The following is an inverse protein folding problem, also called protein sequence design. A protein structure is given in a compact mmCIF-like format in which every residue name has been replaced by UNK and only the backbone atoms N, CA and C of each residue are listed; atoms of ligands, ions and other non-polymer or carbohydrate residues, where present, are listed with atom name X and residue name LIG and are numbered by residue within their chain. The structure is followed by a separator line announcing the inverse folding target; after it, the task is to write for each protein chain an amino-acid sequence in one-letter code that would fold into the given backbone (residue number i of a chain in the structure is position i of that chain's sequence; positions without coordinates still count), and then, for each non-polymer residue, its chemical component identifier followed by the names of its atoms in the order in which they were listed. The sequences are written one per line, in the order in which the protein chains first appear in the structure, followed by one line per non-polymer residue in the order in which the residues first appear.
data_IF_236498830163
#
_entry.id   IF_236498830163
#
_cell.length_a   1.000
_cell.length_b   1.000
_cell.length_c   1.000
_cell.angle_alpha   90.00
_cell.angle_beta   90.00
_cell.angle_gamma   90.00
#
_symmetry.space_group_name_H-M   'P 1'
#
loop_
_entity.id
_entity.type
_entity.pdbx_description
1 polymer ?
#
# COMPACT_ATOMS: atom_id res chain seq x y z
N UNK A 1 12.82 15.28 -21.39
CA UNK A 1 11.77 14.11 -21.92
C UNK A 1 11.06 14.01 -20.64
N UNK A 2 9.60 13.32 -20.91
CA UNK A 2 8.82 13.40 -20.15
C UNK A 2 7.86 12.23 -19.73
N UNK A 3 7.85 12.04 -18.66
CA UNK A 3 7.65 10.12 -18.13
C UNK A 3 6.07 10.00 -17.62
N UNK A 4 5.31 9.19 -18.12
CA UNK A 4 4.29 8.68 -17.59
C UNK A 4 4.50 7.84 -16.40
N UNK A 5 3.57 8.24 -15.31
CA UNK A 5 3.32 7.37 -14.32
C UNK A 5 1.61 6.94 -14.41
N UNK A 6 1.36 5.54 -14.05
CA UNK A 6 0.07 5.69 -13.58
C UNK A 6 -0.01 5.03 -12.47
N UNK A 7 -1.15 5.23 -11.83
CA UNK A 7 -1.71 4.74 -10.33
C UNK A 7 -0.38 5.52 -9.73
N UNK A 8 -0.83 6.40 -8.41
CA UNK A 8 -0.56 7.37 -7.20
C UNK A 8 -0.33 6.25 -6.14
N UNK A 9 -0.34 5.39 -5.94
CA UNK A 9 -0.11 4.60 -4.93
C UNK A 9 1.09 5.16 -4.09
N UNK A 10 1.20 3.64 -3.61
CA UNK A 10 2.95 3.62 -3.03
C UNK A 10 4.01 3.32 -4.00
N UNK A 11 3.92 2.98 -4.44
CA UNK A 11 4.74 2.48 -5.48
C UNK A 11 5.30 3.95 -6.96
N UNK A 12 3.82 4.11 -6.66
CA UNK A 12 3.36 4.90 -8.60
C UNK A 12 3.93 6.61 -7.81
N UNK A 13 3.71 7.04 -6.67
CA UNK A 13 4.71 8.09 -6.10
C UNK A 13 5.57 8.27 -5.82
N UNK A 14 6.08 6.94 -5.54
CA UNK A 14 8.21 6.63 -5.02
C UNK A 14 8.07 6.86 -6.52
N UNK A 15 7.84 6.06 -7.69
CA UNK A 15 8.69 6.07 -9.03
C UNK A 15 8.52 7.77 -9.45
N UNK A 16 7.49 8.42 -9.37
CA UNK A 16 7.27 10.11 -9.48
C UNK A 16 8.18 10.92 -8.59
N UNK A 17 8.04 10.41 -7.75
CA UNK A 17 9.05 11.59 -6.97
C UNK A 17 10.89 11.19 -6.99
N UNK A 18 10.97 10.05 -7.07
CA UNK A 18 12.38 9.81 -7.85
C UNK A 18 12.78 10.23 -8.97
N UNK A 19 12.03 10.12 -10.17
CA UNK A 19 11.78 10.77 -11.58
C UNK A 19 12.00 12.27 -11.43
N UNK A 20 11.31 13.02 -10.56
CA UNK A 20 11.29 14.46 -10.39
C UNK A 20 12.57 14.71 -9.94
N UNK A 21 13.58 14.14 -8.36
CA UNK A 21 14.57 14.88 -7.95
C UNK A 21 15.63 14.70 -9.05
N UNK A 22 15.52 13.65 -10.06
CA UNK A 22 16.91 13.94 -11.36
C UNK A 22 16.44 14.64 -12.54
N UNK A 23 15.40 15.47 -12.14
CA UNK A 23 15.00 16.81 -12.81
C UNK A 23 14.05 16.22 -14.24
N UNK A 24 13.24 15.05 -14.13
CA UNK A 24 12.72 14.11 -15.28
C UNK A 24 11.24 15.10 -15.30
N UNK A 25 10.56 15.11 -16.17
CA UNK A 25 9.40 16.13 -16.01
C UNK A 25 8.43 14.94 -15.98
N UNK A 26 7.26 14.24 -15.38
CA UNK A 26 6.53 13.50 -14.93
C UNK A 26 4.90 14.07 -15.08
N UNK A 27 4.60 12.79 -15.70
CA UNK A 27 3.02 13.15 -15.37
C UNK A 27 2.08 11.70 -14.84
N UNK A 28 1.65 12.28 -13.54
CA UNK A 28 1.35 10.98 -12.75
C UNK A 28 -0.63 11.49 -12.68
N UNK A 29 -0.61 9.87 -13.34
CA UNK A 29 -1.91 9.57 -13.37
C UNK A 29 -2.50 8.80 -12.45
N UNK A 30 -3.42 9.50 -12.08
CA UNK A 30 -4.42 8.93 -10.38
C UNK A 30 -5.90 9.07 -10.85
N UNK A 31 -6.76 7.86 -11.38
CA UNK A 31 -7.79 8.31 -11.15
C UNK A 31 -9.09 8.46 -10.22
N UNK A 32 -8.70 8.78 -8.98
CA UNK A 32 -9.43 9.28 -8.16
C UNK A 32 -9.07 11.06 -8.25
N UNK A 33 -9.72 11.55 -7.51
CA UNK A 33 -11.41 11.73 -6.69
C UNK A 33 -12.43 10.72 -7.74
N UNK A 34 -12.10 10.49 -8.95
CA UNK A 34 -13.50 10.70 -10.05
C UNK A 34 -13.34 9.37 -10.18
N UNK A 35 -12.94 8.35 -9.70
CA UNK A 35 -13.49 6.79 -9.96
C UNK A 35 -11.93 6.47 -8.65
N UNK A 36 -13.00 5.64 -7.94
CA UNK A 36 -12.79 4.71 -6.70
C UNK A 36 -12.43 3.51 -6.84
N UNK A 37 -11.61 2.50 -6.49
CA UNK A 37 -11.54 1.70 -6.25
C UNK A 37 -12.36 0.46 -5.23
N UNK A 38 -12.84 -0.57 -5.22
CA UNK A 38 -13.53 -0.75 -3.94
C UNK A 38 -13.09 -0.41 -2.58
N UNK A 39 -11.64 -0.64 -2.67
CA UNK A 39 -10.85 -0.42 -1.29
C UNK A 39 -10.36 0.82 -1.03
N UNK A 40 -10.42 1.48 -2.04
CA UNK A 40 -9.88 3.46 -1.63
C UNK A 40 -11.29 3.86 -0.67
N UNK A 41 -11.01 4.85 0.28
CA UNK A 41 -11.88 5.73 0.43
C UNK A 41 -11.17 7.38 0.56
N UNK A 42 -10.40 7.18 0.49
CA UNK A 42 -9.78 9.00 0.10
C UNK A 42 -9.38 9.46 -1.09
N UNK A 43 -9.52 10.61 -0.94
CA UNK A 43 -8.68 11.11 -2.77
C UNK A 43 -6.84 11.21 -2.29
N UNK A 44 -6.86 11.14 -1.48
CA UNK A 44 -5.25 10.86 -1.27
C UNK A 44 -4.35 10.21 -1.56
N UNK A 45 -2.78 9.72 -1.77
CA UNK A 45 -2.11 9.41 -2.71
C UNK A 45 -1.82 8.38 -1.54
N UNK A 46 -1.05 7.21 -1.78
CA UNK A 46 -0.11 6.24 -1.66
C UNK A 46 -1.21 5.59 -0.20
N UNK A 47 -2.98 5.77 -0.42
CA UNK A 47 -3.73 5.06 1.22
C UNK A 47 -3.34 3.50 1.13
N UNK A 48 -3.30 3.69 2.39
CA UNK A 48 -3.07 2.22 3.06
C UNK A 48 -4.47 1.30 3.08
N UNK A 49 -4.61 0.47 2.42
CA UNK A 49 -6.32 -0.35 2.04
C UNK A 49 -6.27 -1.26 3.43
N UNK A 50 -4.71 -2.15 3.27
CA UNK A 50 -4.89 -3.30 3.71
C UNK A 50 -4.46 -3.27 5.47
N UNK A 51 -2.95 -2.45 5.50
CA UNK A 51 -2.35 -2.57 7.25
C UNK A 51 -1.85 -1.38 7.31
N UNK A 52 -1.38 -0.55 8.21
CA UNK A 52 -1.23 0.46 8.69
C UNK A 52 0.39 0.32 8.79
N UNK A 53 0.97 -1.25 8.68
CA UNK A 53 2.18 -1.88 8.94
C UNK A 53 2.38 -2.29 7.47
N UNK A 54 3.90 -1.01 7.79
CA UNK A 54 4.84 -1.48 6.52
C UNK A 54 6.00 -2.85 6.74
N UNK A 55 5.63 -3.55 7.40
CA UNK A 55 6.07 -4.98 7.91
C UNK A 55 7.43 -4.33 8.80
N UNK A 56 8.57 -5.38 9.00
CA UNK A 56 9.62 -5.37 10.18
C UNK A 56 10.71 -4.30 9.55
N UNK A 57 11.22 -3.33 10.61
CA UNK A 57 11.81 -2.25 10.73
C UNK A 57 13.35 -2.63 10.90
N UNK A 58 13.59 -3.92 11.41
CA UNK A 58 15.30 -4.16 11.70
C UNK A 58 16.15 -4.98 10.86
N UNK A 59 17.24 -4.23 10.50
CA UNK A 59 17.98 -4.43 9.62
C UNK A 59 18.68 -6.07 9.37
N UNK A 60 18.45 -6.82 10.45
CA UNK A 60 18.33 -8.08 10.43
C UNK A 60 17.78 -9.10 9.43
N UNK A 61 16.49 -8.15 9.32
CA UNK A 61 15.34 -8.97 8.28
C UNK A 61 15.55 -8.17 6.73
N UNK A 62 14.98 -9.15 5.90
CA UNK A 62 15.59 -8.71 4.59
C UNK A 62 14.68 -7.51 4.07
N UNK A 63 13.02 -7.02 4.78
CA UNK A 63 12.41 -6.28 4.69
C UNK A 63 13.13 -4.63 5.09
N UNK A 64 13.28 -5.59 6.51
CA UNK A 64 14.57 -4.07 7.28
C UNK A 64 15.37 -3.70 6.58
N UNK A 65 16.01 -4.37 5.90
CA UNK A 65 17.72 -3.93 4.95
C UNK A 65 16.67 -3.47 3.95
N UNK A 66 15.93 -3.70 2.86
CA UNK A 66 15.43 -2.92 2.07
C UNK A 66 14.81 -1.73 1.87
N UNK A 67 14.07 -1.75 3.30
CA UNK A 67 13.56 0.11 3.69
C UNK A 67 14.90 0.93 4.11
N UNK A 68 16.48 0.24 4.80
CA UNK A 68 17.43 1.01 4.73
C UNK A 68 18.08 1.58 3.65
N UNK A 69 17.83 0.40 2.88
CA UNK A 69 18.28 0.78 1.35
C UNK A 69 17.65 1.70 0.81
N UNK A 70 16.33 1.72 1.11
CA UNK A 70 15.69 3.01 0.18
C UNK A 70 15.79 4.15 1.16
N UNK A 71 15.76 4.77 1.99
CA UNK A 71 15.85 5.63 2.82
C UNK A 71 17.64 6.21 2.28
N UNK A 72 18.78 5.40 2.07
CA UNK A 72 19.37 5.63 1.79
C UNK A 72 19.50 6.42 0.15
N UNK A 73 18.38 5.94 -0.57
CA UNK A 73 18.09 6.24 -2.03
C UNK A 73 16.88 7.83 -1.60
N UNK A 74 17.05 8.47 -0.22
CA UNK A 74 15.99 9.26 -0.22
C UNK A 74 14.25 9.10 -0.90
N UNK A 75 13.98 7.70 -0.31
CA UNK A 75 12.61 7.67 -0.98
C UNK A 75 11.72 8.56 -0.07
N UNK A 76 10.53 8.76 -0.91
CA UNK A 76 9.44 9.43 -0.41
C UNK A 76 8.50 9.14 0.58
N UNK A 77 8.04 7.46 0.33
CA UNK A 77 7.54 6.54 1.04
C UNK A 77 8.15 6.33 2.56
N UNK A 78 9.43 6.12 2.23
CA UNK A 78 9.80 6.24 3.71
C UNK A 78 9.95 7.72 4.60
N UNK A 79 10.47 8.40 3.60
CA UNK A 79 10.58 9.98 4.80
C UNK A 79 9.03 9.83 5.19
N UNK A 80 8.03 9.87 4.49
CA UNK A 80 6.77 10.15 4.95
C UNK A 80 6.24 9.33 6.30
N UNK A 81 6.75 7.91 5.81
CA UNK A 81 6.30 6.98 7.16
C UNK A 81 7.28 7.03 8.13
N UNK A 82 8.31 7.59 8.72
CA UNK A 82 9.11 7.79 9.73
C UNK A 82 8.65 9.49 10.49
N UNK A 83 8.29 10.05 9.37
CA UNK A 83 7.35 11.34 10.11
C UNK A 83 5.83 10.85 10.46
N UNK A 84 5.13 9.97 10.14
CA UNK A 84 4.10 9.65 10.68
C UNK A 84 3.92 7.85 11.66
N UNK A 85 5.25 7.56 11.97
CA UNK A 85 5.51 6.31 12.60
C UNK A 85 4.22 6.76 14.08
N UNK A 86 3.74 5.01 14.27
CA UNK A 86 3.08 5.11 15.71
C UNK A 86 3.77 3.43 16.04
N UNK A 87 4.05 3.11 17.02
CA UNK A 87 4.30 2.42 18.09
C UNK A 87 3.76 1.19 17.22
N UNK A 88 4.20 -0.07 16.91
CA UNK A 88 4.34 -1.44 16.51
C UNK A 88 5.17 -2.34 16.92
N UNK A 89 5.63 -2.41 17.85
CA UNK A 89 7.24 -3.26 18.21
C UNK A 89 7.66 -3.47 17.20
N UNK A 90 8.29 -3.92 16.32
CA UNK A 90 9.66 -4.31 15.74
C UNK A 90 8.93 -3.70 14.02
N UNK A 91 8.02 -3.19 13.90
CA UNK A 91 7.69 -2.59 12.78
C UNK A 91 7.57 -1.38 12.40
N UNK A 92 7.78 -1.31 11.47
CA UNK A 92 7.33 0.21 10.58
C UNK A 92 5.82 0.42 10.46
N UNK A 93 4.97 1.15 11.40
CA UNK A 93 3.82 1.39 11.40
C UNK A 93 3.83 2.60 11.21
N UNK A 94 1.92 3.02 10.65
CA UNK A 94 2.32 4.43 10.32
C UNK A 94 0.66 5.06 11.08
N UNK A 95 0.49 6.62 11.26
CA UNK A 95 -0.74 6.72 10.58
C UNK A 95 -1.16 7.18 9.80
N UNK A 96 -2.32 6.28 9.19
CA UNK A 96 -2.84 6.11 7.50
C UNK A 96 -2.92 7.37 6.80
N UNK A 97 -4.27 8.25 7.56
CA UNK A 97 -4.94 9.35 6.92
C UNK A 97 -3.17 10.27 6.84
N UNK A 98 -2.42 11.05 8.29
CA UNK A 98 -1.31 11.63 8.51
C UNK A 98 -0.15 11.12 6.96
N UNK A 99 -0.25 9.86 6.85
CA UNK A 99 1.08 9.35 6.32
C UNK A 99 0.44 9.86 4.11
N UNK A 100 -0.77 9.07 4.48
CA UNK A 100 -1.56 9.01 2.87
C UNK A 100 -1.32 10.99 2.06
N UNK A 101 -2.03 11.71 3.72
CA UNK A 101 -1.61 13.05 3.06
C UNK A 101 -0.39 13.68 2.84
N UNK A 102 0.74 13.43 3.92
CA UNK A 102 1.89 13.82 3.57
C UNK A 102 2.31 13.70 2.08
N UNK A 103 2.16 11.88 1.72
CA UNK A 103 2.28 11.78 0.58
C UNK A 103 1.83 12.49 -0.43
N UNK A 104 0.83 12.81 -0.19
CA UNK A 104 -0.19 14.19 -1.68
C UNK A 104 0.36 14.99 -1.51
N UNK A 105 0.36 15.94 -0.11
CA UNK A 105 1.30 17.46 -0.47
C UNK A 105 3.05 17.41 -1.05
N UNK A 106 3.99 16.31 -0.60
CA UNK A 106 4.83 16.25 -1.07
C UNK A 106 4.87 15.92 -2.74
N UNK A 107 4.07 15.27 -3.76
CA UNK A 107 3.77 14.90 -4.63
C UNK A 107 3.09 16.11 -5.25
N UNK A 108 2.32 16.70 -4.68
CA UNK A 108 1.35 17.92 -5.43
C UNK A 108 2.55 19.28 -5.59
N UNK A 109 3.46 19.48 -4.25
CA UNK A 109 4.25 20.53 -4.41
C UNK A 109 5.09 20.61 -5.35
N UNK A 110 5.59 19.26 -5.94
CA UNK A 110 6.68 18.94 -6.96
C UNK A 110 6.76 19.60 -8.23
N UNK A 111 7.56 20.81 -8.37
CA UNK A 111 7.12 21.35 -9.90
C UNK A 111 7.31 20.39 -11.49
N UNK A 112 8.07 19.88 -11.19
CA UNK A 112 8.37 18.82 -12.02
C UNK A 112 7.09 17.35 -12.10
N UNK A 113 6.11 17.46 -10.93
CA UNK A 113 5.12 16.10 -11.57
C UNK A 113 3.73 17.58 -11.69
N UNK A 114 3.43 16.73 -12.61
CA UNK A 114 2.05 17.29 -13.50
C UNK A 114 1.10 16.38 -12.89
N UNK A 115 -0.01 16.26 -12.14
CA UNK A 115 -1.06 15.71 -11.95
C UNK A 115 -1.87 15.52 -13.05
N UNK A 116 -2.63 13.99 -13.10
CA UNK A 116 -3.76 14.35 -14.08
C UNK A 116 -4.68 13.24 -13.32
N UNK A 117 -5.95 13.92 -13.15
CA UNK A 117 -6.99 13.43 -12.29
C UNK A 117 -7.83 12.66 -13.05
N UNK A 118 -7.28 11.40 -13.91
CA UNK A 118 -8.04 10.68 -15.12
C UNK A 118 -8.28 9.10 -15.15
N UNK A 119 -8.75 8.58 -15.37
CA UNK A 119 -8.65 6.84 -15.57
C UNK A 119 -8.03 6.08 -16.83
N UNK A 120 -6.61 6.02 -16.66
CA UNK A 120 -6.04 5.68 -18.19
C UNK A 120 -6.42 4.16 -18.35
N UNK A 121 -7.52 4.36 -19.66
CA UNK A 121 -7.42 2.73 -19.97
C UNK A 121 -7.17 2.11 -21.23
N UNK A 122 -5.80 2.81 -21.88
CA UNK A 122 -4.95 1.97 -22.70
C UNK A 122 -3.34 2.50 -22.56
N UNK A 123 -2.25 1.24 -22.86
CA UNK A 123 -1.51 1.20 -22.27
C UNK A 123 -0.79 2.29 -23.40
N UNK A 124 -0.34 3.67 -22.20
CA UNK A 124 0.25 4.76 -23.31
C UNK A 124 1.28 4.76 -23.99
N UNK A 125 1.89 5.13 -25.01
CA UNK A 125 3.07 5.17 -26.21
C UNK A 125 4.38 6.51 -25.39
N UNK A 126 5.00 5.72 -25.49
CA UNK A 126 6.69 6.21 -24.72
C UNK A 126 6.75 5.86 -23.83
N UNK A 127 8.01 6.69 -23.03
CA UNK A 127 8.65 5.84 -21.70
C UNK A 127 7.19 5.91 -20.63
N UNK A 128 7.06 4.91 -20.23
CA UNK A 128 5.80 4.97 -19.34
C UNK A 128 5.87 4.14 -17.79
N UNK A 129 5.39 4.14 -16.69
CA UNK A 129 5.57 3.16 -15.53
C UNK A 129 3.89 2.92 -15.53
N UNK A 130 3.44 1.61 -15.30
CA UNK A 130 2.37 1.22 -14.33
C UNK A 130 2.54 1.12 -13.23
N UNK A 131 2.42 1.56 -12.23
CA UNK A 131 2.24 1.08 -10.83
C UNK A 131 0.76 0.85 -9.98
N UNK A 132 0.15 1.05 -10.88
CA UNK A 132 -1.62 0.75 -10.57
C UNK A 132 -2.12 -0.24 -9.61
N UNK A 133 -0.92 -1.02 -9.18
CA UNK A 133 -0.87 -2.52 -8.30
C UNK A 133 -2.19 -3.48 -8.41
N UNK A 134 -2.34 -4.11 -7.21
CA UNK A 134 -3.67 -4.62 -6.94
C UNK A 134 -4.84 -4.64 -7.43
N UNK A 135 -5.23 -3.00 -7.41
CA UNK A 135 -6.46 -2.64 -7.38
C UNK A 135 -7.11 -2.07 -9.00
N UNK A 136 -5.87 -2.48 -9.92
CA UNK A 136 -6.47 -1.83 -11.50
C UNK A 136 -7.46 -1.93 -12.06
N UNK A 137 -7.69 -0.76 -12.48
CA UNK A 137 -9.00 -1.05 -13.24
C UNK A 137 -9.08 -2.10 -14.21
N UNK A 138 -10.60 -2.85 -14.64
CA UNK A 138 -10.69 -3.63 -15.51
C UNK A 138 -10.47 -3.22 -16.86
N UNK A 139 -10.37 -2.01 -17.37
CA UNK A 139 -10.33 -1.49 -18.43
C UNK A 139 -8.74 -1.71 -18.60
N UNK A 140 -7.99 -1.29 -18.00
CA UNK A 140 -6.42 -0.87 -17.77
C UNK A 140 -5.83 -2.08 -17.80
N UNK A 141 -6.70 -2.93 -17.18
CA UNK A 141 -6.32 -4.62 -17.05
C UNK A 141 -6.79 -5.28 -18.15
N UNK A 142 -7.36 -5.44 -18.82
CA UNK A 142 -8.03 -5.98 -19.96
C UNK A 142 -6.87 -5.18 -21.02
N UNK A 143 -6.25 -4.11 -21.28
CA UNK A 143 -5.66 -3.25 -22.31
C UNK A 143 -3.95 -3.78 -21.77
N UNK A 144 -3.98 -3.94 -20.44
CA UNK A 144 -2.34 -4.50 -20.92
C UNK A 144 -2.21 -6.34 -20.70
N UNK A 145 -3.12 -7.02 -20.65
CA UNK A 145 -3.57 -8.22 -21.13
C UNK A 145 -3.23 -8.09 -22.67
N UNK A 146 -4.22 -7.87 -23.70
CA UNK A 146 -3.78 -7.49 -24.92
C UNK A 146 -2.55 -7.33 -25.28
N UNK A 147 -2.42 -6.22 -24.38
CA UNK A 147 -0.45 -5.66 -25.02
C UNK A 147 0.21 -6.84 -24.83
N UNK A 148 0.51 -7.78 -23.57
CA UNK A 148 1.52 -8.52 -23.78
C UNK A 148 0.95 -10.18 -24.23
N UNK A 149 -0.22 -9.96 -24.62
CA UNK A 149 -0.96 -11.53 -24.77
C UNK A 149 -0.92 -12.40 -24.08
N UNK A 150 -1.10 -12.38 -22.79
CA UNK A 150 -1.58 -12.68 -21.86
C UNK A 150 -2.77 -12.55 -21.26
N UNK A 151 -3.62 -14.01 -20.93
CA UNK A 151 -4.78 -13.80 -20.78
C UNK A 151 -4.75 -14.14 -18.97
N UNK A 152 -4.13 -13.90 -18.17
CA UNK A 152 -3.89 -14.33 -16.77
C UNK A 152 -3.40 -13.28 -15.88
N UNK A 153 -3.91 -11.89 -16.09
CA UNK A 153 -3.43 -10.68 -15.08
C UNK A 153 -4.74 -11.06 -13.92
N UNK A 154 -4.41 -11.64 -12.77
CA UNK A 154 -5.37 -12.06 -11.60
C UNK A 154 -5.00 -11.26 -10.42
N UNK A 155 -6.13 -9.96 -10.43
CA UNK A 155 -5.59 -9.13 -8.90
C UNK A 155 -6.52 -9.70 -8.09
N UNK A 156 -6.04 -9.63 -6.71
CA UNK A 156 -6.71 -10.45 -5.43
C UNK A 156 -6.98 -8.58 -4.65
N UNK A 157 -8.48 -8.80 -3.81
CA UNK A 157 -8.34 -7.45 -3.22
C UNK A 157 -7.40 -8.33 -1.74
N UNK A 158 -6.51 -7.61 -1.14
CA UNK A 158 -5.61 -7.87 0.08
C UNK A 158 -6.66 -6.98 0.83
N UNK A 159 -7.87 -6.11 1.20
CA UNK A 159 -7.90 -5.80 2.34
C UNK A 159 -8.15 -6.43 3.62
N UNK A 160 -7.79 -5.97 5.01
CA UNK A 160 -7.43 -6.56 6.04
C UNK A 160 -8.77 -6.12 6.86
N UNK A 161 -9.65 -7.32 7.09
CA UNK A 161 -10.68 -6.39 8.25
C UNK A 161 -10.45 -5.40 9.35
N UNK A 162 -11.16 -4.40 9.37
CA UNK A 162 -10.83 -3.84 10.52
C UNK A 162 -11.96 -3.71 11.72
N UNK A 163 -11.82 -3.92 13.00
CA UNK A 163 -12.45 -3.88 13.75
C UNK A 163 -12.58 -2.59 14.80
N UNK A 164 -13.41 -2.42 15.48
CA UNK A 164 -13.38 -1.17 16.97
C UNK A 164 -12.60 -1.30 17.65
N UNK A 165 -11.89 -0.65 18.27
CA UNK A 165 -11.35 -0.95 19.99
C UNK A 165 -12.38 -1.17 20.92
N UNK A 166 -13.79 -0.73 20.87
CA UNK A 166 -14.59 -1.23 21.69
C UNK A 166 -15.17 -2.55 21.54
N UNK A 167 -14.84 -3.33 20.44
CA UNK A 167 -15.45 -4.27 20.03
C UNK A 167 -14.68 -5.61 20.27
N UNK A 168 -13.44 -5.52 20.87
CA UNK A 168 -12.94 -6.11 21.64
C UNK A 168 -12.96 -6.36 22.98
N UNK A 169 -13.08 -7.42 23.15
CA UNK A 169 -13.79 -8.09 24.29
C UNK A 169 -11.93 -8.45 25.26
N UNK A 170 -11.48 -7.74 26.02
CA UNK A 170 -10.44 -7.60 26.72
C UNK A 170 -10.45 -8.33 27.69
N UNK A 171 -11.42 -9.43 28.05
CA UNK A 171 -10.99 -10.38 28.79
C UNK A 171 -11.31 -11.83 28.51
N UNK A 172 -11.29 -11.51 26.71
CA UNK A 172 -10.63 -13.32 26.37
C UNK A 172 -9.25 -12.46 25.10
N UNK A 173 -8.78 -11.29 25.17
CA UNK A 173 -7.90 -11.09 24.46
C UNK A 173 -6.86 -9.83 25.52
N UNK A 174 -5.42 -10.07 25.09
CA UNK A 174 -4.53 -9.48 25.59
C UNK A 174 -3.56 -8.53 24.96
N UNK A 175 -2.98 -7.54 25.35
CA UNK A 175 -2.06 -6.89 24.65
C UNK A 175 -0.45 -7.78 25.25
N UNK A 176 0.10 -8.13 23.78
CA UNK A 176 1.59 -8.84 23.89
C UNK A 176 2.29 -8.30 23.01
N UNK A 177 3.50 -8.58 22.84
CA UNK A 177 4.39 -8.18 21.65
C UNK A 177 4.67 -9.48 21.11
N UNK A 178 5.10 -9.48 19.34
CA UNK A 178 5.36 -10.68 18.82
C UNK A 178 6.92 -11.41 19.80
N UNK A 179 6.59 -12.59 19.95
CA UNK A 179 7.90 -12.66 20.58
C UNK A 179 8.71 -12.30 21.57
N UNK A 180 7.87 -12.36 22.55
CA UNK A 180 8.29 -11.35 23.47
C UNK A 180 9.13 -9.86 23.25
N UNK A 181 9.25 -9.38 22.44
CA UNK A 181 10.27 -7.96 21.81
C UNK A 181 9.77 -6.83 21.54
N UNK A 182 10.18 -5.91 22.28
CA UNK A 182 9.25 -4.89 22.40
C UNK A 182 8.48 -4.41 23.12
N UNK A 183 7.60 -3.35 22.69
CA UNK A 183 6.63 -2.82 23.42
C UNK A 183 5.41 -3.87 23.80
N UNK A 184 4.39 -3.85 24.55
CA UNK A 184 3.18 -4.97 24.12
C UNK A 184 1.74 -4.11 23.06
N UNK A 185 2.31 -4.14 21.60
CA UNK A 185 1.46 -3.26 20.64
C UNK A 185 0.43 -3.92 19.98
N UNK A 186 0.11 -5.17 20.39
CA UNK A 186 -0.68 -5.98 19.78
C UNK A 186 -1.73 -6.65 20.58
N UNK A 187 -2.62 -6.69 20.50
CA UNK A 187 -3.75 -7.40 20.89
C UNK A 187 -3.80 -8.82 20.43
N UNK A 188 -3.68 -9.86 21.26
CA UNK A 188 -3.36 -11.24 20.76
C UNK A 188 -4.90 -12.28 21.48
N UNK A 189 -5.69 -12.75 20.66
CA UNK A 189 -6.52 -13.96 20.75
C UNK A 189 -6.74 -15.34 21.04
N UNK A 190 -6.31 -15.92 21.83
CA UNK A 190 -6.14 -17.17 21.66
C UNK A 190 -6.79 -18.02 21.38
N UNK A 191 -7.19 -19.50 20.53
CA UNK A 191 -8.32 -20.11 20.36
C UNK A 191 -8.21 -21.44 20.49
N UNK A 192 -8.81 -22.46 21.11
CA UNK A 192 -8.83 -23.56 21.76
C UNK A 192 -8.27 -24.37 20.65
N UNK A 193 -8.45 -25.71 20.85
CA UNK A 193 -8.02 -26.51 19.47
C UNK A 193 -9.24 -26.61 18.39
N UNK A 194 -10.74 -27.06 19.03
CA UNK A 194 -11.76 -26.93 18.60
C UNK A 194 -12.39 -25.57 17.20
N UNK A 195 -11.69 -24.32 18.24
CA UNK A 195 -11.76 -23.18 17.41
C UNK A 195 -10.57 -23.34 16.54
N UNK A 196 -9.53 -23.46 16.43
CA UNK A 196 -8.12 -23.63 14.96
C UNK A 196 -9.02 -24.46 14.02
N UNK A 197 -9.41 -26.18 14.43
CA UNK A 197 -9.72 -26.72 13.56
C UNK A 197 -11.21 -25.85 12.76
N UNK A 198 -12.07 -25.34 13.48
CA UNK A 198 -13.03 -25.12 12.61
C UNK A 198 -12.77 -23.95 11.69
N UNK A 199 -11.95 -22.83 12.49
CA UNK A 199 -11.27 -21.68 11.79
C UNK A 199 -10.97 -22.46 10.24
N UNK A 200 -9.92 -23.22 10.04
CA UNK A 200 -9.09 -23.77 9.21
C UNK A 200 -9.89 -24.87 8.62
N UNK A 201 -11.39 -25.10 8.96
CA UNK A 201 -12.21 -25.74 7.54
C UNK A 201 -12.92 -24.65 7.04
N UNK A 202 -13.07 -23.29 7.99
CA UNK A 202 -14.23 -22.61 7.18
C UNK A 202 -12.92 -21.58 6.28
N UNK A 203 -11.65 -21.44 6.58
CA UNK A 203 -10.94 -21.17 5.40
C UNK A 203 -10.68 -21.89 4.22
N UNK A 204 -10.48 -23.72 3.96
CA UNK A 204 -10.96 -24.33 2.63
C UNK A 204 -12.07 -24.79 2.29
N UNK A 205 -13.21 -24.06 3.30
CA UNK A 205 -14.43 -24.67 2.46
C UNK A 205 -15.01 -23.12 1.64
N UNK A 206 -14.58 -22.07 2.00
CA UNK A 206 -14.16 -21.17 0.39
C UNK A 206 -13.69 -20.92 0.03
N UNK A 207 -13.78 -22.17 -1.26
CA UNK A 207 -12.83 -21.60 -2.49
C UNK A 207 -13.14 -19.90 -3.07
N UNK A 208 -12.43 -19.99 -3.74
CA UNK A 208 -12.44 -18.48 -4.36
C UNK A 208 -13.53 -18.74 -5.83
N UNK A 209 -14.08 -18.02 -6.04
CA UNK A 209 -14.80 -18.11 -7.46
C UNK A 209 -14.32 -17.44 -8.73
#
# INVERSE_FOLDING_TARGET
MEVKVIGAGLAGSEAAWQLAKRGIRVKLYEMKPQKMSPAHHSADFAELVCSNSLRGDRLENAVGLLKEELRRCGSLIMECAEATRVEAGGCLAVDREGFSRMVTEKIRSNPNITLVSEEVTQVPQGPVIIATGPLTSDALSKAIGEYFGADHLHFFDAAAPLVTAESVDMNLAWWQSRYDRGTPDYVNCAMDKQQYEDFVKALFAKQPE
#
